data_IF_401318128413
#
_entry.id   IF_401318128413
#
_cell.length_a   1.000
_cell.length_b   1.000
_cell.length_c   1.000
_cell.angle_alpha   90.00
_cell.angle_beta   90.00
_cell.angle_gamma   90.00
#
_symmetry.space_group_name_H-M   'P 1'
#
loop_
_entity.id
_entity.type
_entity.pdbx_description
1 polymer ?
#
# COMPACT_ATOMS: atom_id res chain seq x y z
N UNK A 1 -40.54 -17.16 -4.61
CA UNK A 1 -39.95 -17.39 -3.19
C UNK A 1 -38.70 -16.41 -3.22
N UNK A 2 -39.13 -15.08 -3.08
CA UNK A 2 -37.71 -14.08 -2.52
C UNK A 2 -37.30 -14.29 -1.60
N UNK A 3 -35.65 -14.29 -1.51
CA UNK A 3 -34.88 -14.53 -0.04
C UNK A 3 -35.12 -13.97 0.84
N UNK A 4 -35.52 -13.83 1.37
CA UNK A 4 -35.34 -12.38 2.58
C UNK A 4 -33.76 -12.22 3.14
N UNK A 5 -34.14 -11.04 3.08
CA UNK A 5 -33.06 -9.90 3.08
C UNK A 5 -32.63 -10.64 4.45
N UNK A 6 -32.00 -11.48 4.73
CA UNK A 6 -30.81 -11.68 6.05
C UNK A 6 -29.84 -10.55 5.38
N UNK A 7 -29.86 -9.10 5.18
CA UNK A 7 -28.42 -8.51 4.85
C UNK A 7 -27.56 -8.71 5.99
N UNK A 8 -26.47 -9.87 5.93
CA UNK A 8 -25.19 -9.88 6.81
C UNK A 8 -24.64 -8.67 6.57
N UNK A 9 -23.91 -7.95 7.39
CA UNK A 9 -23.47 -6.15 7.50
C UNK A 9 -21.83 -6.53 6.71
N UNK A 10 -21.58 -5.35 6.18
CA UNK A 10 -20.24 -5.65 5.48
C UNK A 10 -19.38 -5.82 6.57
N UNK A 11 -18.47 -6.72 6.54
CA UNK A 11 -17.18 -6.61 8.11
C UNK A 11 -16.14 -5.98 6.75
N UNK A 12 -16.26 -4.65 7.72
CA UNK A 12 -14.56 -4.10 7.49
C UNK A 12 -13.38 -3.96 8.78
N UNK A 13 -12.78 -4.71 8.47
CA UNK A 13 -11.45 -5.22 9.33
C UNK A 13 -10.33 -4.61 9.04
N UNK A 14 -9.88 -4.75 10.64
CA UNK A 14 -8.37 -3.73 10.28
C UNK A 14 -7.57 -4.80 11.16
N UNK A 15 -6.37 -4.95 10.69
CA UNK A 15 -5.55 -6.24 10.71
C UNK A 15 -4.13 -5.28 10.67
N UNK A 16 -3.54 -4.91 12.28
CA UNK A 16 -2.39 -4.20 12.90
C UNK A 16 -1.22 -5.00 12.84
N UNK A 17 -0.08 -4.70 13.55
CA UNK A 17 0.63 -5.14 14.47
C UNK A 17 2.04 -4.31 13.67
N UNK A 18 3.43 -4.77 14.81
CA UNK A 18 4.19 -3.70 13.87
C UNK A 18 5.23 -4.98 12.94
N UNK A 19 5.88 -4.30 12.38
CA UNK A 19 7.00 -4.62 11.03
C UNK A 19 7.17 -5.94 11.58
N UNK A 20 6.72 -7.33 10.71
CA UNK A 20 7.73 -8.58 11.11
C UNK A 20 6.59 -9.36 12.07
N UNK A 21 5.42 -9.32 12.52
CA UNK A 21 4.16 -9.74 13.00
C UNK A 21 3.49 -10.85 12.28
N UNK A 22 3.95 -10.94 11.42
CA UNK A 22 3.20 -12.21 10.50
C UNK A 22 1.90 -11.66 9.71
N UNK A 23 1.69 -10.20 9.57
CA UNK A 23 0.46 -9.78 8.74
C UNK A 23 0.53 -10.61 7.28
N UNK A 24 1.24 -10.49 6.35
CA UNK A 24 1.48 -10.96 4.93
C UNK A 24 1.13 -12.29 5.53
N UNK A 25 1.63 -13.24 6.34
CA UNK A 25 1.63 -14.39 6.53
C UNK A 25 -0.31 -14.96 6.87
N UNK A 26 -0.51 -14.04 7.47
CA UNK A 26 -2.39 -13.97 7.53
C UNK A 26 -3.15 -14.43 6.22
N UNK A 27 -2.32 -12.96 5.30
CA UNK A 27 -3.18 -12.67 4.20
C UNK A 27 -2.86 -14.11 3.21
N UNK A 28 -1.33 -14.59 3.30
CA UNK A 28 -1.20 -16.02 2.65
C UNK A 28 -1.96 -17.05 3.27
N UNK A 29 -2.24 -16.93 4.40
CA UNK A 29 -3.35 -18.09 4.46
C UNK A 29 -4.82 -18.04 4.19
N UNK A 30 -5.48 -16.73 4.78
CA UNK A 30 -6.43 -16.49 3.64
C UNK A 30 -6.54 -16.62 2.13
N UNK A 31 -5.34 -16.45 1.38
CA UNK A 31 -5.49 -17.20 -0.32
C UNK A 31 -5.68 -18.15 -0.30
N UNK A 32 -4.61 -18.83 0.70
CA UNK A 32 -4.71 -20.98 0.47
C UNK A 32 -6.10 -21.21 0.79
N UNK A 33 -6.83 -20.55 1.71
CA UNK A 33 -8.27 -21.08 1.84
C UNK A 33 -9.07 -20.73 0.52
N UNK A 34 -9.21 -19.65 0.18
CA UNK A 34 -9.51 -19.54 -1.34
C UNK A 34 -9.75 -20.31 -2.11
N UNK A 35 -8.09 -20.88 -2.31
CA UNK A 35 -7.87 -21.81 -3.19
C UNK A 35 -8.23 -23.10 -3.13
N UNK A 36 -8.18 -23.88 -1.70
CA UNK A 36 -8.75 -24.75 -1.22
C UNK A 36 -10.20 -25.05 -1.70
N UNK A 37 -10.73 -23.75 -1.35
CA UNK A 37 -12.21 -24.23 -1.51
C UNK A 37 -13.04 -23.66 -3.06
N UNK A 38 -11.70 -23.35 -3.62
CA UNK A 38 -11.98 -23.26 -5.57
C UNK A 38 -13.13 -21.92 -5.52
N UNK A 39 -12.11 -21.14 -4.79
CA UNK A 39 -13.21 -19.37 -4.69
C UNK A 39 -12.00 -18.49 -4.74
N UNK A 40 -11.05 -18.76 -5.65
CA UNK A 40 -9.88 -17.64 -5.46
C UNK A 40 -9.95 -16.59 -5.95
N UNK A 41 -11.67 -16.71 -7.48
CA UNK A 41 -11.80 -15.56 -8.10
C UNK A 41 -12.72 -14.53 -7.23
N UNK A 42 -13.18 -14.86 -6.15
CA UNK A 42 -13.95 -14.04 -5.50
C UNK A 42 -12.80 -13.35 -4.41
N UNK A 43 -11.39 -13.64 -4.30
CA UNK A 43 -11.07 -12.62 -3.13
C UNK A 43 -9.79 -11.86 -4.31
N UNK A 44 -10.28 -10.85 -3.64
CA UNK A 44 -8.71 -9.22 -4.40
C UNK A 44 -7.84 -9.26 -3.36
N UNK A 45 -6.45 -9.93 -3.74
CA UNK A 45 -5.19 -9.29 -2.58
C UNK A 45 -4.67 -7.63 -3.54
N UNK A 46 -4.84 -6.54 -2.77
CA UNK A 46 -4.41 -5.40 -3.47
C UNK A 46 -3.62 -5.42 -2.54
N UNK A 47 -2.07 -3.91 -2.57
CA UNK A 47 -1.63 -3.10 -1.41
C UNK A 47 -1.49 -2.04 -2.16
N UNK A 48 -0.90 -0.87 -1.41
CA UNK A 48 -0.28 0.48 -1.81
C UNK A 48 0.97 0.89 -2.71
N UNK A 49 1.63 -0.10 -2.91
CA UNK A 49 3.31 -0.14 -3.46
C UNK A 49 3.09 -1.65 -4.37
N UNK A 50 3.53 -1.33 -5.42
CA UNK A 50 3.95 -2.76 -6.38
C UNK A 50 4.88 -4.00 -5.55
N UNK A 51 6.14 -3.48 -5.00
CA UNK A 51 6.54 -4.61 -3.92
C UNK A 51 5.51 -4.97 -2.61
N UNK A 52 4.36 -4.00 -2.79
CA UNK A 52 4.10 -4.55 -0.96
C UNK A 52 3.00 -6.01 -1.86
N UNK A 53 2.87 -5.15 -3.25
CA UNK A 53 1.99 -6.21 -3.67
C UNK A 53 2.15 -7.61 -4.52
N UNK A 54 3.66 -7.53 -4.55
CA UNK A 54 4.32 -8.71 -5.54
C UNK A 54 4.38 -9.48 -4.07
N UNK A 55 5.19 -9.31 -2.91
CA UNK A 55 4.89 -9.80 -1.31
C UNK A 55 3.78 -10.63 -1.40
N UNK A 56 3.11 -10.49 -1.69
CA UNK A 56 1.24 -11.30 -1.24
C UNK A 56 0.55 -11.49 -2.90
N UNK A 57 1.57 -11.97 -3.47
CA UNK A 57 0.93 -12.11 -4.89
C UNK A 57 -0.34 -11.98 -5.18
N UNK A 58 -0.53 -10.20 -5.20
CA UNK A 58 -1.58 -9.14 -5.62
C UNK A 58 -0.99 -8.02 -6.64
N UNK A 59 -1.73 -7.12 -6.73
CA UNK A 59 -1.86 -6.11 -7.89
C UNK A 59 -1.91 -4.79 -6.82
N UNK A 60 -1.32 -3.66 -7.03
CA UNK A 60 -1.57 -2.20 -6.89
C UNK A 60 -3.06 -2.23 -6.45
N UNK A 61 -3.68 -1.98 -6.04
CA UNK A 61 -5.08 -0.93 -5.57
C UNK A 61 -5.50 -0.15 -7.19
N UNK A 62 -4.12 0.79 -7.14
CA UNK A 62 -4.31 1.44 -7.85
C UNK A 62 -4.65 0.95 -9.77
N UNK A 63 -3.60 -0.38 -10.12
CA UNK A 63 -3.96 -1.70 -10.99
C UNK A 63 -5.19 -1.91 -10.81
N UNK A 64 -5.77 -2.34 -10.01
CA UNK A 64 -7.08 -2.94 -9.49
C UNK A 64 -8.08 -2.32 -10.19
N UNK A 65 -8.14 -1.02 -9.62
CA UNK A 65 -9.04 -0.19 -10.01
C UNK A 65 -9.15 0.93 -11.29
N UNK A 66 -7.70 0.62 -12.63
CA UNK A 66 -7.80 1.11 -13.10
C UNK A 66 -7.33 2.54 -13.31
N UNK A 67 -6.61 2.91 -12.08
CA UNK A 67 -6.12 4.38 -12.20
C UNK A 67 -4.74 4.26 -12.97
N UNK A 68 -5.27 5.01 -14.68
CA UNK A 68 -4.35 5.58 -15.50
C UNK A 68 -3.45 6.07 -14.89
N UNK A 69 -2.32 6.55 -14.95
CA UNK A 69 -1.29 7.76 -14.99
C UNK A 69 -1.38 8.38 -16.13
N UNK A 70 -2.01 7.99 -16.91
CA UNK A 70 -1.92 8.98 -18.38
C UNK A 70 -2.97 9.96 -18.17
N UNK A 71 -4.39 9.90 -17.11
CA UNK A 71 -5.17 10.95 -16.77
C UNK A 71 -4.54 12.51 -15.97
N UNK A 72 -3.66 12.49 -15.98
CA UNK A 72 -3.01 13.43 -14.97
C UNK A 72 -1.94 14.36 -16.00
N UNK A 73 -2.04 13.55 -17.19
CA UNK A 73 -0.86 14.13 -18.54
C UNK A 73 -1.25 15.30 -19.31
N UNK A 74 -2.73 14.38 -19.71
CA UNK A 74 -4.15 15.33 -20.82
C UNK A 74 -4.77 16.50 -20.35
N UNK A 75 -4.64 16.34 -18.77
CA UNK A 75 -5.34 17.86 -18.08
C UNK A 75 -4.03 19.03 -17.85
N UNK A 76 -2.74 18.79 -18.22
CA UNK A 76 -2.01 19.45 -18.21
C UNK A 76 -1.11 20.23 -19.21
N UNK A 77 -2.20 21.72 -19.77
CA UNK A 77 -2.08 22.64 -20.51
C UNK A 77 -2.74 23.77 -18.97
N UNK A 78 -2.41 23.61 -18.22
CA UNK A 78 -2.95 24.74 -16.22
C UNK A 78 -2.34 24.57 -15.15
N UNK A 79 -0.80 24.81 -15.28
CA UNK A 79 -0.49 24.87 -14.14
C UNK A 79 -0.69 24.14 -12.69
N UNK A 80 -0.54 22.37 -12.87
CA UNK A 80 -0.69 21.34 -12.21
C UNK A 80 0.63 20.27 -12.04
N UNK A 81 1.67 20.79 -11.40
CA UNK A 81 2.58 19.19 -11.42
C UNK A 81 2.06 18.19 -11.09
N UNK A 82 1.41 18.00 -10.19
CA UNK A 82 0.56 16.22 -9.32
C UNK A 82 -0.81 16.25 -9.22
N UNK A 83 -1.71 16.48 -10.62
CA UNK A 83 -3.17 16.03 -10.44
C UNK A 83 -3.44 14.94 -10.64
N UNK A 84 -4.21 14.14 -9.76
CA UNK A 84 -4.79 12.87 -9.73
C UNK A 84 -6.24 13.48 -10.27
N UNK A 85 -6.80 13.58 -11.07
CA UNK A 85 -7.97 14.03 -11.30
C UNK A 85 -9.09 12.73 -11.47
N UNK A 86 -9.45 13.40 -10.62
CA UNK A 86 -10.93 12.70 -10.44
C UNK A 86 -11.80 12.63 -12.01
N UNK A 87 -11.86 11.56 -12.41
CA UNK A 87 -12.65 12.01 -14.07
C UNK A 87 -13.75 12.90 -13.85
N UNK A 88 -13.46 13.83 -14.36
CA UNK A 88 -14.91 14.76 -15.34
C UNK A 88 -15.01 13.97 -16.44
N UNK A 89 -16.21 13.33 -16.26
CA UNK A 89 -17.19 13.17 -17.71
C UNK A 89 -16.45 12.61 -18.78
N UNK A 90 -15.40 11.88 -18.55
CA UNK A 90 -14.49 10.81 -19.70
C UNK A 90 -14.67 9.56 -18.94
N UNK A 91 -16.02 8.46 -19.02
CA UNK A 91 -15.93 7.28 -18.59
C UNK A 91 -14.78 6.08 -19.33
N UNK A 92 -13.87 6.13 -18.44
CA UNK A 92 -12.98 5.03 -18.98
C UNK A 92 -14.52 3.43 -19.11
N UNK A 93 -14.51 3.42 -20.48
CA UNK A 93 -15.52 2.10 -20.75
C UNK A 93 -14.85 1.09 -19.85
N UNK A 94 -15.60 0.70 -18.70
CA UNK A 94 -15.45 -0.41 -18.10
C UNK A 94 -16.22 -1.59 -19.01
N UNK A 95 -15.02 -2.35 -19.53
CA UNK A 95 -15.37 -3.49 -20.55
C UNK A 95 -16.66 -4.66 -19.56
N UNK A 96 -17.41 -5.20 -20.42
CA UNK A 96 -18.33 -5.94 -19.47
C UNK A 96 -17.29 -6.83 -18.74
N UNK A 97 -16.50 -7.40 -18.70
CA UNK A 97 -15.99 -9.01 -18.34
C UNK A 97 -15.35 -8.25 -16.92
N UNK A 98 -15.01 -7.01 -16.97
CA UNK A 98 -14.40 -6.22 -15.98
C UNK A 98 -15.46 -6.06 -14.94
N UNK A 99 -16.65 -5.54 -15.41
CA UNK A 99 -17.60 -5.62 -14.36
C UNK A 99 -18.55 -6.88 -13.86
N UNK A 100 -18.41 -7.84 -14.65
CA UNK A 100 -18.33 -9.04 -14.19
C UNK A 100 -17.47 -9.63 -13.18
N UNK A 101 -16.52 -9.65 -13.07
CA UNK A 101 -15.38 -10.16 -12.40
C UNK A 101 -15.15 -9.48 -11.10
N UNK A 102 -15.63 -7.92 -11.24
CA UNK A 102 -15.60 -7.25 -10.02
C UNK A 102 -17.52 -7.40 -9.50
N UNK A 103 -18.25 -7.95 -9.73
CA UNK A 103 -19.58 -8.74 -9.29
C UNK A 103 -19.46 -9.35 -8.15
N UNK A 104 -18.91 -10.79 -8.57
CA UNK A 104 -18.12 -11.79 -8.07
C UNK A 104 -17.53 -11.72 -6.73
N UNK A 105 -16.57 -10.55 -6.96
CA UNK A 105 -15.96 -10.07 -5.38
C UNK A 105 -16.71 -10.64 -3.87
N UNK A 106 -16.07 -11.12 -2.98
CA UNK A 106 -16.75 -11.41 -1.77
C UNK A 106 -15.27 -10.32 -0.45
N UNK A 107 -14.16 -10.38 -1.24
CA UNK A 107 -13.15 -10.30 -0.48
C UNK A 107 -12.32 -9.35 -0.87
N UNK A 108 -12.41 -8.00 -0.21
CA UNK A 108 -11.00 -7.52 -0.82
C UNK A 108 -9.71 -6.72 0.22
N UNK A 109 -8.78 -7.32 0.19
CA UNK A 109 -7.59 -7.14 0.96
C UNK A 109 -6.64 -5.52 0.46
N UNK A 110 -6.35 -5.00 1.39
CA UNK A 110 -5.68 -3.79 1.22
C UNK A 110 -4.25 -3.75 2.20
N UNK A 111 -3.23 -4.27 1.54
CA UNK A 111 -1.72 -4.44 2.40
C UNK A 111 -1.30 -3.29 2.17
N UNK A 112 -0.30 -2.69 3.58
CA UNK A 112 0.51 -1.82 3.48
C UNK A 112 -0.90 -0.16 3.34
N UNK A 113 -1.35 -0.28 4.49
CA UNK A 113 -2.65 0.87 4.42
C UNK A 113 -2.23 1.83 5.00
N UNK A 114 -1.06 2.00 5.83
CA UNK A 114 -0.23 3.27 6.23
C UNK A 114 -0.23 4.35 5.33
N UNK A 115 0.17 3.75 4.15
CA UNK A 115 0.92 4.49 2.56
C UNK A 115 -0.42 4.88 2.15
N UNK A 116 -1.68 4.16 2.22
CA UNK A 116 -3.24 4.97 1.34
C UNK A 116 -4.07 6.14 1.69
N UNK A 117 -3.54 6.98 1.30
CA UNK A 117 -4.25 8.54 0.85
C UNK A 117 -5.43 8.67 0.95
N UNK A 118 -6.02 9.08 1.78
CA UNK A 118 -7.86 9.92 1.77
C UNK A 118 -8.04 10.17 0.50
N UNK A 119 -7.56 10.87 -0.23
CA UNK A 119 -8.05 11.03 -1.90
C UNK A 119 -8.09 9.95 -2.61
N UNK A 120 -7.01 8.97 -2.43
CA UNK A 120 -7.08 7.49 -3.07
C UNK A 120 -7.80 6.87 -2.64
N UNK A 121 -8.05 6.32 -1.33
CA UNK A 121 -9.59 5.81 -0.47
C UNK A 121 -10.77 6.60 -1.02
N UNK A 122 -11.03 7.84 -1.17
CA UNK A 122 -12.09 8.27 -1.86
C UNK A 122 -12.22 7.32 -3.31
N UNK A 123 -11.16 7.61 -4.39
CA UNK A 123 -11.52 7.62 -4.93
C UNK A 123 -11.59 6.04 -5.62
N UNK A 124 -11.16 4.86 -4.73
CA UNK A 124 -11.15 3.60 -5.17
C UNK A 124 -12.69 3.65 -4.58
N UNK A 125 -13.58 3.88 -3.22
CA UNK A 125 -14.76 3.75 -3.19
C UNK A 125 -15.43 4.17 -4.41
N UNK A 126 -15.74 5.45 -4.88
CA UNK A 126 -16.24 5.33 -6.07
C UNK A 126 -16.45 4.85 -7.16
N UNK A 127 -15.15 4.39 -7.37
CA UNK A 127 -14.73 3.07 -8.33
C UNK A 127 -15.36 1.88 -8.26
N UNK A 128 -15.34 1.43 -7.29
CA UNK A 128 -15.52 0.03 -6.37
C UNK A 128 -17.43 0.33 -6.54
N UNK A 129 -17.92 1.64 -6.01
CA UNK A 129 -19.60 1.61 -6.50
C UNK A 129 -19.90 2.02 -7.65
N UNK A 130 -18.78 1.97 -8.64
CA UNK A 130 -19.60 2.28 -10.03
C UNK A 130 -18.82 0.71 -10.82
N UNK A 131 -18.03 -0.09 -10.25
CA UNK A 131 -18.17 -1.29 -10.74
C UNK A 131 -18.78 -2.56 -10.32
N UNK A 132 -19.59 -2.10 -9.36
CA UNK A 132 -20.44 -2.91 -8.43
C UNK A 132 -21.83 -2.48 -9.01
N UNK A 133 -22.30 -1.36 -9.11
CA UNK A 133 -23.72 -0.83 -9.66
C UNK A 133 -24.30 -0.68 -8.04
N UNK A 134 -23.10 -0.37 -7.04
CA UNK A 134 -24.20 -0.13 -5.62
C UNK A 134 -23.26 0.89 -4.94
N UNK A 135 -24.57 2.28 -4.57
CA UNK A 135 -24.07 3.45 -3.71
C UNK A 135 -23.48 2.81 -2.02
N UNK A 136 -23.18 1.46 -2.01
CA UNK A 136 -22.71 0.90 -0.38
C UNK A 136 -21.57 1.04 -0.76
N UNK A 137 -20.89 1.57 0.51
CA UNK A 137 -19.18 1.13 0.32
C UNK A 137 -18.52 0.42 0.06
N UNK A 138 -17.38 0.49 -1.03
CA UNK A 138 -16.36 -0.35 -1.30
C UNK A 138 -17.66 -1.18 -2.36
N UNK A 139 -18.40 -0.73 -2.80
CA UNK A 139 -19.66 -1.11 -3.70
C UNK A 139 -20.02 -1.65 -3.41
N UNK A 140 -20.53 -2.07 -2.25
CA UNK A 140 -21.02 -3.20 -1.37
C UNK A 140 -20.11 -4.93 -1.03
N UNK A 141 -18.58 -4.80 -1.32
CA UNK A 141 -18.28 -5.78 -0.92
C UNK A 141 -18.40 -6.37 0.35
N UNK A 142 -19.06 -7.49 0.67
CA UNK A 142 -18.70 -8.11 2.01
C UNK A 142 -17.73 -7.85 2.86
N UNK A 143 -17.08 -8.44 2.60
CA UNK A 143 -15.63 -8.16 3.38
C UNK A 143 -14.49 -7.27 2.90
N UNK A 144 -14.00 -6.04 3.86
CA UNK A 144 -13.12 -5.46 3.16
C UNK A 144 -11.87 -5.48 4.79
N UNK A 145 -10.81 -5.91 4.09
CA UNK A 145 -10.00 -6.06 5.06
C UNK A 145 -8.27 -5.03 5.47
N UNK A 146 -8.71 -4.11 5.78
CA UNK A 146 -7.57 -3.17 5.63
C UNK A 146 -5.84 -4.19 6.58
N UNK A 147 -4.91 -4.16 5.89
CA UNK A 147 -3.56 -4.68 6.49
C UNK A 147 -2.49 -3.66 6.59
N UNK A 148 -1.99 -3.63 7.79
CA UNK A 148 -0.59 -3.05 8.06
C UNK A 148 -0.43 -2.33 9.46
N UNK A 149 0.66 -0.91 9.17
CA UNK A 149 1.29 -0.48 10.67
C UNK A 149 1.53 1.14 10.30
N UNK A 150 0.42 1.73 11.05
CA UNK A 150 0.49 3.26 10.58
C UNK A 150 1.69 4.00 11.63
N UNK A 151 2.57 3.28 11.82
CA UNK A 151 3.89 3.50 12.48
C UNK A 151 5.01 3.30 11.70
N UNK A 152 4.76 3.05 10.13
CA UNK A 152 5.36 2.67 9.01
C UNK A 152 4.99 4.33 8.12
N UNK A 153 5.80 4.15 6.79
CA UNK A 153 5.40 5.14 6.34
C UNK A 153 4.14 6.00 6.14
N UNK A 154 3.88 7.31 6.27
CA UNK A 154 2.48 7.91 5.62
C UNK A 154 2.27 7.73 4.41
N UNK A 155 1.07 8.26 3.66
CA UNK A 155 1.13 8.39 2.40
C UNK A 155 2.17 9.40 2.09
N UNK A 156 2.27 9.24 0.44
CA UNK A 156 3.25 10.01 -0.38
C UNK A 156 2.12 11.34 -1.32
N UNK A 157 2.30 12.40 -0.51
CA UNK A 157 2.47 14.07 -1.20
C UNK A 157 0.52 13.77 -1.27
N UNK A 158 -0.18 12.65 -0.19
CA UNK A 158 -1.75 12.33 0.09
C UNK A 158 -1.84 13.00 1.63
N UNK A 159 -2.65 13.38 1.94
CA UNK A 159 -3.10 13.34 3.33
C UNK A 159 -3.89 12.12 4.16
N UNK A 160 -3.16 11.29 5.63
CA UNK A 160 -3.59 10.01 6.15
C UNK A 160 -5.16 9.91 6.35
N UNK A 161 -5.82 8.66 5.71
CA UNK A 161 -7.09 8.49 6.42
C UNK A 161 -6.97 8.37 7.81
N UNK A 162 -6.36 8.76 8.74
CA UNK A 162 -6.03 8.23 10.73
C UNK A 162 -7.45 9.79 11.08
N UNK A 163 -6.35 11.07 10.49
CA UNK A 163 -6.36 12.12 10.96
C UNK A 163 -7.69 12.69 10.12
N UNK A 164 -9.15 13.64 11.15
CA UNK A 164 -9.97 14.24 10.30
C UNK A 164 -9.50 15.26 9.82
N UNK A 165 -10.45 16.00 8.88
CA UNK A 165 -9.66 17.40 8.05
C UNK A 165 -9.43 18.27 9.23
N UNK A 166 -10.41 18.14 10.45
CA UNK A 166 -9.99 19.46 11.50
C UNK A 166 -8.89 19.43 12.20
N UNK A 167 -8.53 18.00 12.06
CA UNK A 167 -6.78 18.12 12.69
C UNK A 167 -5.49 17.99 11.55
N UNK A 168 -5.89 18.43 10.27
CA UNK A 168 -5.47 17.93 8.62
C UNK A 168 -5.20 19.77 8.60
N UNK A 169 -3.69 19.97 7.74
CA UNK A 169 -3.88 21.93 7.44
C UNK A 169 -4.14 21.44 5.76
N UNK A 170 -4.61 23.05 5.76
CA UNK A 170 -5.06 23.01 3.97
C UNK A 170 -4.97 24.50 3.47
N UNK A 171 -4.48 24.11 2.58
CA UNK A 171 -3.60 25.41 1.77
C UNK A 171 -4.71 26.41 1.01
N UNK A 172 -5.58 27.40 1.35
CA UNK A 172 -5.99 27.90 0.88
C UNK A 172 -7.61 27.84 1.00
N UNK A 173 -8.65 28.35 1.00
CA UNK A 173 -9.87 28.35 1.02
C UNK A 173 -10.66 28.76 -0.42
N UNK A 174 -9.89 28.25 -1.22
CA UNK A 174 -10.57 28.46 -2.64
C UNK A 174 -11.44 26.82 -2.97
N UNK A 175 -12.06 26.82 -3.90
CA UNK A 175 -13.81 25.94 -4.38
C UNK A 175 -12.68 24.76 -4.79
N UNK A 176 -11.65 24.08 -4.74
CA UNK A 176 -10.58 23.39 -5.02
C UNK A 176 -10.74 22.96 -3.78
N UNK A 177 -10.11 23.37 -2.30
CA UNK A 177 -9.52 23.12 -1.32
C UNK A 177 -10.97 22.60 -0.26
N UNK A 178 -12.05 23.23 -0.90
CA UNK A 178 -13.21 22.64 0.15
C UNK A 178 -13.52 21.12 -0.98
N UNK A 179 -13.66 20.85 -2.21
CA UNK A 179 -13.32 19.12 -2.92
C UNK A 179 -12.55 18.56 -1.94
N UNK A 180 -11.57 19.17 -1.78
CA UNK A 180 -10.50 18.08 -1.15
C UNK A 180 -10.80 17.38 0.19
N UNK A 181 -10.97 18.63 1.15
CA UNK A 181 -11.70 18.30 2.08
C UNK A 181 -13.13 17.48 2.07
N UNK A 182 -14.08 17.80 1.29
CA UNK A 182 -15.15 16.91 1.53
C UNK A 182 -14.69 15.15 0.97
N UNK A 183 -13.90 14.87 0.27
CA UNK A 183 -13.10 13.87 -0.32
C UNK A 183 -12.40 13.33 0.94
N UNK A 184 -11.79 14.14 1.47
CA UNK A 184 -10.70 13.74 2.94
C UNK A 184 -11.72 12.96 3.76
N UNK A 185 -12.46 14.15 4.12
CA UNK A 185 -14.12 13.85 5.43
C UNK A 185 -14.75 12.37 4.87
N UNK A 186 -14.94 12.03 3.50
CA UNK A 186 -15.34 10.67 3.23
C UNK A 186 -14.61 9.88 3.29
N UNK A 187 -13.16 10.00 2.49
CA UNK A 187 -12.34 8.53 3.07
C UNK A 187 -11.84 8.07 5.08
N UNK A 188 -12.30 9.34 5.39
CA UNK A 188 -12.14 9.07 7.20
C UNK A 188 -13.07 8.45 7.17
N UNK A 189 -14.34 8.95 7.21
CA UNK A 189 -15.87 8.27 7.61
C UNK A 189 -15.70 7.05 6.97
N UNK A 190 -15.18 6.24 5.79
CA UNK A 190 -14.76 4.78 5.63
C UNK A 190 -13.79 4.22 6.51
N UNK A 191 -13.03 5.12 6.95
CA UNK A 191 -11.39 4.44 7.79
C UNK A 191 -12.34 4.01 9.09
N UNK A 192 -13.25 4.37 9.47
CA UNK A 192 -14.02 5.06 10.72
C UNK A 192 -15.17 3.35 10.83
N UNK A 193 -15.12 2.89 9.78
CA UNK A 193 -15.85 2.02 9.48
C UNK A 193 -15.19 0.54 10.19
N UNK A 194 -14.06 0.84 10.18
CA UNK A 194 -13.20 -0.43 10.07
C UNK A 194 -12.82 -0.47 12.18
N UNK A 195 -14.58 -1.33 12.63
CA UNK A 195 -14.46 -1.35 13.78
C UNK A 195 -13.66 -2.57 14.24
N UNK A 196 -13.75 -4.36 13.69
CA UNK A 196 -13.43 -5.28 13.65
C UNK A 196 -11.89 -5.05 13.75
N UNK A 197 -10.86 -4.98 14.85
CA UNK A 197 -9.54 -4.58 14.70
C UNK A 197 -8.63 -5.66 15.77
N UNK A 198 -7.92 -6.14 14.77
CA UNK A 198 -6.71 -7.14 15.05
C UNK A 198 -5.76 -6.41 15.18
N UNK A 199 -4.95 -7.29 16.52
CA UNK A 199 -3.77 -6.61 16.44
C UNK A 199 -2.76 -7.35 16.60
N UNK A 200 -1.38 -7.88 15.99
CA UNK A 200 -0.52 -8.70 16.07
C UNK A 200 0.56 -8.32 16.29
N UNK A 201 0.54 -9.18 17.68
CA UNK A 201 1.40 -7.94 19.13
C UNK A 201 3.00 -8.88 19.09
N UNK A 202 2.98 -9.96 18.40
CA UNK A 202 4.40 -11.23 18.79
C UNK A 202 5.15 -10.98 17.50
N UNK A 203 6.00 -10.65 17.47
CA UNK A 203 7.61 -10.14 16.51
C UNK A 203 8.12 -11.38 16.12
N UNK A 204 7.87 -12.13 15.07
CA UNK A 204 8.15 -12.98 14.72
C UNK A 204 9.55 -13.44 14.22
N UNK A 205 9.47 -11.66 13.56
CA UNK A 205 10.97 -11.70 12.30
C UNK A 205 12.60 -11.73 13.40
N UNK A 206 12.12 -11.27 14.15
CA UNK A 206 13.25 -10.96 15.42
C UNK A 206 13.15 -11.68 16.73
N UNK A 207 12.36 -12.86 16.50
CA UNK A 207 12.30 -13.66 17.64
C UNK A 207 13.30 -14.39 18.31
N UNK A 208 14.33 -14.53 17.42
CA UNK A 208 15.46 -15.13 17.91
C UNK A 208 16.75 -13.86 18.40
N UNK A 209 16.00 -13.04 18.44
CA UNK A 209 17.24 -11.98 18.43
C UNK A 209 16.26 -10.68 19.91
N UNK A 210 16.75 -11.57 20.73
CA UNK A 210 15.96 -10.25 21.96
C UNK A 210 16.24 -8.91 21.82
N UNK A 211 17.62 -8.74 21.95
CA UNK A 211 18.13 -7.18 21.56
C UNK A 211 17.28 -6.61 20.45
N UNK A 212 17.52 -7.10 19.21
CA UNK A 212 17.26 -6.14 17.94
C UNK A 212 15.72 -6.39 18.07
N UNK A 213 14.76 -7.16 18.53
CA UNK A 213 13.14 -6.99 18.73
C UNK A 213 12.90 -5.61 19.72
N UNK A 214 13.82 -5.91 20.81
CA UNK A 214 13.75 -4.52 21.89
C UNK A 214 13.73 -3.50 21.28
N UNK A 215 14.97 -3.20 20.16
CA UNK A 215 15.40 -2.02 19.40
C UNK A 215 13.96 -1.68 18.55
N UNK A 216 13.94 -2.38 17.80
CA UNK A 216 12.54 -2.47 16.78
C UNK A 216 11.00 -2.03 17.20
N UNK A 217 11.02 -2.13 18.47
CA UNK A 217 9.82 -1.74 19.13
C UNK A 217 9.72 -0.62 19.98
N UNK A 218 10.98 0.00 20.56
CA UNK A 218 11.51 1.29 20.84
C UNK A 218 11.07 2.21 19.51
N UNK A 219 12.04 2.05 18.74
CA UNK A 219 12.13 2.92 17.77
C UNK A 219 10.89 2.89 17.10
N UNK A 220 9.86 1.87 17.02
CA UNK A 220 8.57 2.45 16.45
C UNK A 220 7.50 2.81 17.10
N UNK A 221 7.86 2.73 18.46
CA UNK A 221 6.79 3.84 19.19
C UNK A 221 7.97 5.49 19.92
N UNK A 222 8.79 5.59 19.43
CA UNK A 222 9.67 6.45 19.18
C UNK A 222 10.53 7.18 20.54
N UNK A 223 10.39 5.90 21.49
CA UNK A 223 11.08 5.92 22.69
C UNK A 223 12.63 5.59 22.90
N UNK A 224 13.66 5.41 21.72
CA UNK A 224 14.42 4.76 21.70
C UNK A 224 15.34 5.88 21.99
N UNK A 225 16.95 5.75 22.70
CA UNK A 225 18.04 5.99 23.45
C UNK A 225 19.48 6.26 22.95
N UNK A 226 19.91 6.60 23.39
CA UNK A 226 21.52 6.87 23.23
C UNK A 226 22.08 4.97 22.79
N UNK A 227 21.73 4.50 23.90
CA UNK A 227 22.15 3.19 23.88
C UNK A 227 21.79 2.19 22.83
N UNK A 228 20.62 2.29 22.06
CA UNK A 228 20.45 1.94 21.01
C UNK A 228 20.76 2.12 19.70
N UNK A 229 21.22 3.75 19.69
CA UNK A 229 22.15 4.33 18.74
C UNK A 229 23.81 3.96 18.77
N UNK A 230 23.96 3.71 19.95
CA UNK A 230 25.39 2.66 20.31
C UNK A 230 25.57 1.38 19.90
N UNK A 231 24.20 0.48 20.09
CA UNK A 231 24.09 -0.64 19.48
C UNK A 231 24.32 -0.66 18.42
N UNK A 232 23.77 -0.08 17.37
CA UNK A 232 23.67 0.20 16.26
C UNK A 232 24.88 0.42 15.54
N UNK A 233 25.49 1.14 16.01
CA UNK A 233 27.48 2.14 15.78
C UNK A 233 28.11 0.75 15.38
N UNK A 234 28.01 -0.26 16.79
CA UNK A 234 28.97 -1.01 17.22
C UNK A 234 28.76 -2.33 16.36
N UNK A 235 27.37 -2.52 16.17
CA UNK A 235 27.05 -3.96 15.31
C UNK A 235 27.13 -3.73 13.48
N UNK A 236 26.53 -2.32 12.82
CA UNK A 236 25.96 -2.57 11.70
C UNK A 236 27.13 -1.44 11.19
N UNK A 237 27.70 -0.80 11.71
CA UNK A 237 28.55 0.50 11.27
C UNK A 237 30.12 0.38 11.23
N UNK A 238 30.75 0.27 10.14
CA UNK A 238 32.44 0.18 10.54
C UNK A 238 32.78 1.12 8.93
N UNK A 239 33.52 1.61 9.80
CA UNK A 239 34.46 2.51 8.97
C UNK A 239 35.11 2.28 7.64
N UNK A 240 34.93 3.02 5.94
CA UNK A 240 35.64 2.24 5.28
C UNK A 240 34.77 1.29 4.94
N UNK A 241 34.15 0.76 5.02
CA UNK A 241 33.78 -1.06 4.63
C UNK A 241 32.97 -0.58 3.61
N UNK A 242 33.43 -1.53 2.51
CA UNK A 242 32.47 -1.56 1.43
C UNK A 242 31.85 -2.46 1.70
N UNK A 243 30.48 -2.10 0.57
CA UNK A 243 29.48 -3.06 0.02
C UNK A 243 28.95 -4.28 -0.29
N UNK A 244 29.58 -5.57 0.35
CA UNK A 244 29.78 -6.76 0.20
C UNK A 244 28.67 -7.23 -1.17
N UNK A 245 28.64 -6.79 -2.47
CA UNK A 245 28.10 -6.69 -3.09
C UNK A 245 27.90 -8.51 -3.90
N UNK A 246 28.83 -8.73 -3.70
CA UNK A 246 29.03 -10.25 -4.29
C UNK A 246 28.31 -11.57 -3.34
N UNK A 247 28.22 -10.98 -1.87
CA UNK A 247 27.01 -11.95 -1.53
C UNK A 247 25.78 -11.71 -1.72
N UNK A 248 25.39 -10.95 -2.75
CA UNK A 248 24.09 -10.83 -3.29
C UNK A 248 23.01 -9.84 -1.92
N UNK A 249 23.63 -9.22 -1.17
CA UNK A 249 23.26 -8.24 -0.20
C UNK A 249 22.55 -7.17 -0.81
N UNK A 250 20.91 -6.49 -0.03
CA UNK A 250 20.38 -5.48 -0.74
C UNK A 250 20.75 -4.78 0.09
N UNK A 251 20.60 -3.40 -0.64
CA UNK A 251 20.75 -1.86 -0.35
C UNK A 251 19.96 -1.29 -0.29
N UNK A 252 19.10 -0.48 0.77
CA UNK A 252 17.97 0.48 0.71
C UNK A 252 19.12 1.75 1.29
N UNK A 253 18.24 2.62 0.05
CA UNK A 253 18.84 4.12 0.45
C UNK A 253 17.78 4.76 0.65
N UNK A 254 17.54 6.23 1.11
CA UNK A 254 16.49 6.90 1.00
C UNK A 254 15.72 7.79 -0.03
N UNK A 255 17.03 7.48 -1.05
CA UNK A 255 16.78 8.73 -2.71
C UNK A 255 16.94 7.83 -3.74
N UNK A 256 15.77 7.56 -4.29
CA UNK A 256 15.67 7.02 -5.55
C UNK A 256 17.26 7.31 -6.21
N UNK A 257 17.62 8.58 -6.36
CA UNK A 257 18.76 8.65 -6.94
C UNK A 257 20.34 8.26 -6.45
N UNK A 258 20.48 7.80 -5.49
CA UNK A 258 21.30 7.25 -4.87
C UNK A 258 21.28 5.39 -5.43
N UNK A 259 19.76 5.18 -5.36
CA UNK A 259 19.55 3.69 -5.74
C UNK A 259 20.38 3.74 -7.33
N UNK A 260 20.39 4.86 -8.32
CA UNK A 260 20.71 4.04 -9.54
C UNK A 260 22.11 4.01 -9.13
N UNK A 261 23.07 5.07 -8.73
CA UNK A 261 24.82 4.99 -8.41
C UNK A 261 24.67 3.41 -8.29
N UNK A 262 24.08 3.27 -7.15
CA UNK A 262 24.62 1.81 -6.22
C UNK A 262 24.09 0.57 -7.07
N UNK A 263 22.72 0.61 -8.21
CA UNK A 263 22.83 -0.29 -8.61
C UNK A 263 23.44 -0.39 -9.90
N UNK A 264 24.31 0.49 -10.21
CA UNK A 264 25.42 0.64 -11.05
C UNK A 264 26.81 0.08 -10.70
N UNK A 265 26.83 0.15 -9.12
CA UNK A 265 27.79 -0.64 -8.51
C UNK A 265 27.95 -1.78 -8.41
N UNK A 266 27.03 -2.14 -7.90
CA UNK A 266 26.20 -3.81 -8.17
C UNK A 266 26.67 -4.15 -9.55
N UNK A 267 25.96 -3.78 -10.18
CA UNK A 267 26.37 -4.36 -12.35
C UNK A 267 27.78 -4.50 -12.20
N UNK A 268 28.46 -3.48 -12.26
CA UNK A 268 29.98 -3.38 -12.35
C UNK A 268 30.61 -4.53 -11.49
N UNK A 269 30.27 -4.93 -9.69
CA UNK A 269 30.62 -5.91 -9.42
C UNK A 269 30.62 -7.01 -9.67
N UNK A 270 29.44 -7.68 -10.28
CA UNK A 270 28.30 -8.77 -10.58
C UNK A 270 29.51 -9.27 -12.15
N UNK A 271 29.35 -7.93 -13.17
CA UNK A 271 30.64 -8.04 -14.17
C UNK A 271 32.09 -8.29 -13.93
N UNK A 272 32.36 -8.05 -13.10
CA UNK A 272 33.89 -8.38 -12.30
C UNK A 272 33.94 -10.20 -12.15
N UNK A 273 32.96 -10.01 -11.20
CA UNK A 273 32.94 -11.74 -10.70
C UNK A 273 32.74 -12.76 -12.00
N UNK A 274 32.03 -12.30 -12.31
CA UNK A 274 31.21 -13.62 -13.57
C UNK A 274 32.13 -13.35 -14.65
N UNK A 275 33.44 -12.28 -15.05
CA UNK A 275 33.74 -12.05 -16.38
C UNK A 275 32.95 -11.93 -17.74
N UNK A 276 31.50 -11.77 -17.36
CA UNK A 276 30.74 -11.67 -18.62
C UNK A 276 30.59 -9.94 -19.29
N UNK A 277 30.41 -10.03 -20.81
CA UNK A 277 30.24 -8.29 -21.11
C UNK A 277 28.54 -7.93 -20.74
N UNK A 278 28.89 -6.78 -19.95
CA UNK A 278 27.39 -6.11 -19.99
C UNK A 278 27.21 -6.05 -21.46
N UNK A 279 25.99 -5.96 -21.57
CA UNK A 279 24.82 -5.34 -23.20
C UNK A 279 23.78 -4.32 -22.16
N UNK A 280 24.06 -3.05 -22.53
CA UNK A 280 23.14 -2.27 -22.34
C UNK A 280 22.00 -1.65 -23.03
N UNK A 281 20.63 -2.48 -23.23
CA UNK A 281 19.94 -2.34 -23.73
C UNK A 281 19.62 -0.88 -23.01
N UNK A 282 19.43 0.34 -23.81
CA UNK A 282 18.62 1.24 -23.67
C UNK A 282 16.86 1.16 -24.47
N UNK A 283 16.74 1.50 -23.09
CA UNK A 283 15.16 0.96 -23.18
C UNK A 283 14.25 2.40 -23.50
N UNK A 284 14.77 3.71 -24.15
CA UNK A 284 14.64 4.42 -24.45
C UNK A 284 14.17 4.82 -25.79
N UNK A 285 12.65 4.13 -26.11
CA UNK A 285 11.61 4.37 -26.82
C UNK A 285 10.22 3.89 -26.55
#
# INVERSE_FOLDING_TARGET
>A
MRRDDNETPQLCQFIGGEGGTGKSRVIAAIAELFVRTGQSHRLLLTATSGTAAANINGITIHSACRFSKDTVARVGRAGDPDGFASSGSAALRIDGQTKMDWQEKQVLIIDEVSMLGARTLHAVNEQLCRLRESARDFGGIPIVIFCGDFHQFRPVQERSILLPSASTTWEGDNGFGIEQRRQHDTAHALWRKFTAVVLLDEQVRAAQDPRLRGLLTRIRKGVQDQSDVEYLNSHCYQEGRRIPWESGITVVTPLNRNRWNLNIEATLAFRKQWQRRLAYCDITR
#
